data_IF_832508173558
#
_entry.id   IF_832508173558
#
_cell.length_a   1.000
_cell.length_b   1.000
_cell.length_c   1.000
_cell.angle_alpha   90.00
_cell.angle_beta   90.00
_cell.angle_gamma   90.00
#
_symmetry.space_group_name_H-M   'P 1'
#
loop_
_entity.id
_entity.type
_entity.pdbx_description
1 polymer ?
#
# COMPACT_ATOMS: atom_id res chain seq x y z
N UNK A 1 -29.63 -93.89 -22.25
CA UNK A 1 -29.60 -93.49 -23.55
C UNK A 1 -30.46 -92.58 -23.30
N UNK A 2 -32.16 -92.40 -22.85
CA UNK A 2 -33.03 -91.21 -22.89
C UNK A 2 -32.62 -89.98 -21.83
N UNK A 3 -32.42 -91.16 -20.92
CA UNK A 3 -32.38 -90.55 -18.79
C UNK A 3 -30.93 -89.83 -18.95
N UNK A 4 -29.72 -90.24 -19.81
CA UNK A 4 -28.41 -89.33 -19.57
C UNK A 4 -28.58 -88.17 -20.58
N UNK A 5 -29.53 -88.08 -21.79
CA UNK A 5 -29.91 -87.10 -22.65
C UNK A 5 -30.89 -85.72 -21.81
N UNK A 6 -31.86 -86.31 -20.98
CA UNK A 6 -32.40 -85.86 -19.86
C UNK A 6 -31.51 -85.43 -19.37
N UNK A 7 -30.26 -85.65 -18.85
CA UNK A 7 -29.76 -85.39 -17.69
C UNK A 7 -28.96 -84.11 -17.98
N UNK A 8 -27.96 -84.23 -19.15
CA UNK A 8 -27.76 -82.87 -20.42
C UNK A 8 -28.04 -81.87 -20.59
N UNK A 9 -29.23 -82.02 -20.61
CA UNK A 9 -30.40 -81.18 -21.03
C UNK A 9 -30.65 -80.38 -19.77
N UNK A 10 -30.77 -80.84 -18.92
CA UNK A 10 -31.08 -79.90 -17.36
C UNK A 10 -29.57 -79.52 -17.01
N UNK A 11 -28.45 -80.54 -17.03
CA UNK A 11 -27.39 -79.38 -17.01
C UNK A 11 -27.25 -78.04 -17.96
N UNK A 12 -27.20 -78.41 -18.91
CA UNK A 12 -27.15 -77.02 -19.86
C UNK A 12 -28.40 -76.04 -19.66
N UNK A 13 -29.34 -76.47 -19.30
CA UNK A 13 -30.74 -75.38 -18.88
C UNK A 13 -29.80 -74.63 -17.48
N UNK A 14 -29.33 -75.51 -16.81
CA UNK A 14 -28.76 -74.60 -15.19
C UNK A 14 -27.58 -74.13 -15.94
N UNK A 15 -26.92 -74.00 -16.86
CA UNK A 15 -25.74 -73.60 -16.68
C UNK A 15 -25.90 -72.41 -17.94
N UNK A 16 -26.92 -72.57 -18.58
CA UNK A 16 -27.18 -71.13 -19.49
C UNK A 16 -27.95 -70.13 -18.35
N UNK A 17 -28.78 -70.36 -17.43
CA UNK A 17 -29.30 -69.85 -16.44
C UNK A 17 -28.17 -68.82 -15.39
N UNK A 18 -27.49 -69.75 -15.15
CA UNK A 18 -25.85 -69.10 -14.38
C UNK A 18 -25.02 -68.50 -15.71
N UNK A 19 -24.94 -68.78 -16.68
CA UNK A 19 -24.53 -67.61 -17.56
C UNK A 19 -25.61 -66.29 -17.16
N UNK A 20 -26.45 -66.16 -17.97
CA UNK A 20 -27.81 -65.11 -17.77
C UNK A 20 -27.22 -64.48 -16.74
N UNK A 21 -27.61 -65.16 -15.59
CA UNK A 21 -27.23 -64.34 -14.09
C UNK A 21 -25.81 -63.88 -14.15
N UNK A 22 -24.69 -64.38 -14.05
CA UNK A 22 -23.33 -63.38 -14.17
C UNK A 22 -23.67 -62.66 -15.28
N UNK A 23 -24.07 -62.78 -16.42
CA UNK A 23 -24.37 -61.78 -17.12
C UNK A 23 -25.09 -60.47 -16.76
N UNK A 24 -26.12 -60.70 -16.49
CA UNK A 24 -26.89 -59.69 -15.77
C UNK A 24 -26.13 -58.90 -14.38
N UNK A 25 -25.33 -59.44 -13.63
CA UNK A 25 -24.40 -59.45 -12.30
C UNK A 25 -23.19 -58.12 -13.02
N UNK A 26 -22.69 -59.00 -14.10
CA UNK A 26 -21.53 -58.18 -14.82
C UNK A 26 -22.00 -56.70 -15.22
N UNK A 27 -23.40 -56.56 -15.86
CA UNK A 27 -23.99 -55.25 -16.10
C UNK A 27 -23.95 -54.46 -15.34
N UNK A 28 -24.99 -55.05 -13.96
CA UNK A 28 -24.83 -54.13 -12.76
C UNK A 28 -23.23 -53.37 -12.49
N UNK A 29 -22.61 -54.21 -12.22
CA UNK A 29 -21.38 -54.13 -11.78
C UNK A 29 -20.25 -53.22 -12.84
N UNK A 30 -20.14 -53.07 -14.42
CA UNK A 30 -20.18 -52.30 -14.96
C UNK A 30 -20.52 -50.80 -15.11
N UNK A 31 -22.08 -50.87 -14.27
CA UNK A 31 -22.69 -49.79 -14.61
C UNK A 31 -22.41 -49.05 -13.41
N UNK A 32 -22.32 -49.66 -12.18
CA UNK A 32 -21.40 -49.34 -10.71
C UNK A 32 -20.11 -48.49 -11.13
N UNK A 33 -19.26 -48.97 -11.87
CA UNK A 33 -18.21 -48.84 -11.66
C UNK A 33 -17.96 -47.48 -13.08
N UNK A 34 -19.01 -47.36 -13.73
CA UNK A 34 -18.97 -45.84 -14.45
C UNK A 34 -19.37 -44.96 -13.50
N UNK A 35 -20.44 -45.62 -12.87
CA UNK A 35 -21.26 -44.16 -12.15
C UNK A 35 -19.70 -43.55 -10.86
N UNK A 36 -19.16 -44.96 -10.32
CA UNK A 36 -17.87 -44.79 -9.68
C UNK A 36 -17.07 -43.36 -10.86
N UNK A 37 -16.95 -43.99 -10.99
CA UNK A 37 -15.87 -43.21 -12.26
C UNK A 37 -16.36 -41.78 -12.45
N UNK A 38 -17.32 -41.59 -12.89
CA UNK A 38 -17.76 -40.17 -13.03
C UNK A 38 -17.95 -39.27 -11.87
N UNK A 39 -18.10 -39.56 -10.98
CA UNK A 39 -17.90 -39.32 -9.47
C UNK A 39 -16.55 -39.31 -8.92
N UNK A 40 -15.43 -40.26 -8.91
CA UNK A 40 -14.16 -39.49 -9.37
C UNK A 40 -13.53 -38.26 -10.10
N UNK A 41 -14.10 -38.52 -11.47
CA UNK A 41 -13.58 -37.35 -12.37
C UNK A 41 -14.38 -35.95 -12.15
N UNK A 42 -15.93 -36.00 -11.42
CA UNK A 42 -16.08 -34.70 -10.70
C UNK A 42 -15.50 -34.18 -9.91
N UNK A 43 -15.64 -35.03 -8.46
CA UNK A 43 -14.30 -35.09 -7.68
C UNK A 43 -12.71 -34.39 -8.30
N UNK A 44 -12.52 -34.82 -8.78
CA UNK A 44 -10.82 -34.53 -8.78
C UNK A 44 -11.22 -33.15 -10.05
N UNK A 45 -11.76 -33.14 -10.85
CA UNK A 45 -12.10 -31.63 -11.06
C UNK A 45 -12.58 -30.33 -10.11
N UNK A 46 -13.41 -30.86 -9.23
CA UNK A 46 -13.49 -29.88 -7.84
C UNK A 46 -12.41 -29.28 -7.45
N UNK A 47 -11.39 -30.39 -6.87
CA UNK A 47 -10.18 -30.52 -6.65
C UNK A 47 -9.20 -29.62 -6.96
N UNK A 48 -8.80 -29.80 -8.34
CA UNK A 48 -8.41 -29.10 -9.31
C UNK A 48 -8.43 -27.92 -9.37
N UNK A 49 -10.05 -27.36 -9.29
CA UNK A 49 -10.50 -25.95 -8.97
C UNK A 49 -10.32 -25.37 -8.05
N UNK A 50 -10.10 -26.02 -7.33
CA UNK A 50 -9.92 -25.31 -5.55
C UNK A 50 -8.18 -25.08 -5.40
N UNK A 51 -7.25 -26.04 -5.90
CA UNK A 51 -6.20 -25.71 -6.14
C UNK A 51 -5.65 -24.98 -6.66
N UNK A 52 -6.42 -24.69 -7.92
CA UNK A 52 -6.06 -23.52 -9.03
C UNK A 52 -6.39 -21.90 -8.17
N UNK A 53 -7.68 -21.80 -7.98
CA UNK A 53 -8.01 -21.10 -6.96
C UNK A 53 -6.93 -20.60 -5.48
N UNK A 54 -6.63 -21.56 -5.01
CA UNK A 54 -6.18 -20.93 -3.48
C UNK A 54 -4.80 -20.57 -4.33
N UNK A 55 -3.84 -21.37 -4.95
CA UNK A 55 -2.97 -20.55 -5.88
C UNK A 55 -2.90 -19.21 -6.07
N UNK A 56 -4.40 -18.65 -6.70
CA UNK A 56 -4.40 -17.32 -6.92
C UNK A 56 -4.24 -16.40 -6.18
N UNK A 57 -5.10 -16.47 -5.06
CA UNK A 57 -5.01 -15.95 -3.72
C UNK A 57 -3.99 -16.09 -3.28
N UNK A 58 -3.33 -16.96 -3.09
CA UNK A 58 -1.82 -17.34 -2.54
C UNK A 58 -0.77 -16.25 -3.19
N UNK A 59 -0.85 -15.81 -4.59
CA UNK A 59 0.01 -14.84 -5.56
C UNK A 59 -0.27 -13.56 -5.33
N UNK A 60 -1.96 -13.42 -4.82
CA UNK A 60 -2.34 -11.92 -4.70
C UNK A 60 -1.61 -11.61 -3.68
N UNK A 61 -2.04 -12.56 -2.38
CA UNK A 61 -1.40 -12.21 -1.29
C UNK A 61 0.07 -11.67 -0.94
N UNK A 62 0.75 -12.81 -1.96
CA UNK A 62 2.45 -12.28 -2.20
C UNK A 62 2.34 -11.33 -2.54
N UNK A 63 1.75 -10.57 -3.79
CA UNK A 63 2.25 -9.31 -4.20
C UNK A 63 1.70 -8.28 -3.61
N UNK A 64 0.30 -8.52 -2.97
CA UNK A 64 0.58 -7.11 -1.91
C UNK A 64 1.52 -7.24 -0.75
N UNK A 65 2.25 -8.02 -0.39
CA UNK A 65 3.32 -8.10 0.96
C UNK A 65 4.42 -7.52 0.26
N UNK A 66 4.52 -7.64 -1.23
CA UNK A 66 5.73 -7.13 -1.92
C UNK A 66 5.58 -5.26 -1.90
N UNK A 67 4.21 -5.19 -2.23
CA UNK A 67 3.42 -3.85 -2.39
C UNK A 67 3.85 -3.12 -1.21
N UNK A 68 3.35 -3.39 -0.14
CA UNK A 68 3.17 -3.20 1.72
C UNK A 68 4.85 -2.94 1.61
N UNK A 69 5.78 -3.96 1.49
CA UNK A 69 7.05 -3.44 1.77
C UNK A 69 7.77 -2.36 0.89
N UNK A 70 7.49 -2.66 -0.22
CA UNK A 70 7.45 -1.35 -1.19
C UNK A 70 7.79 -0.01 -0.39
N UNK A 71 6.35 0.43 0.26
CA UNK A 71 5.79 1.26 1.11
C UNK A 71 6.62 1.38 2.12
N UNK A 72 6.61 0.46 2.83
CA UNK A 72 7.47 0.78 4.06
C UNK A 72 9.16 1.05 3.95
N UNK A 73 9.60 1.03 3.02
CA UNK A 73 10.96 1.28 2.34
C UNK A 73 10.73 3.31 1.96
N UNK A 74 9.94 3.28 1.00
CA UNK A 74 9.30 4.71 0.58
C UNK A 74 9.02 5.88 2.02
N UNK A 75 8.21 4.71 3.13
CA UNK A 75 7.90 5.44 4.39
C UNK A 75 9.01 5.36 5.29
N UNK A 76 10.30 4.70 5.22
CA UNK A 76 11.48 5.07 5.85
C UNK A 76 12.36 6.29 5.36
N UNK A 77 12.50 6.42 4.13
CA UNK A 77 13.03 7.67 3.33
C UNK A 77 12.61 8.74 3.56
N UNK A 78 11.19 9.21 3.65
CA UNK A 78 10.45 10.16 3.77
C UNK A 78 10.20 10.34 5.40
N UNK A 79 10.47 9.76 6.27
CA UNK A 79 10.75 10.07 7.55
C UNK A 79 12.12 10.39 7.63
N UNK A 80 13.26 10.14 6.97
CA UNK A 80 14.75 10.31 6.89
C UNK A 80 14.35 11.98 6.21
N UNK A 81 14.18 11.73 5.31
CA UNK A 81 14.18 13.36 4.74
C UNK A 81 13.18 14.63 5.54
N UNK A 82 12.04 14.02 6.24
CA UNK A 82 11.33 15.15 7.31
C UNK A 82 12.65 14.93 9.06
N UNK A 83 12.89 14.23 8.94
CA UNK A 83 14.03 14.72 10.04
C UNK A 83 15.28 15.51 9.87
N UNK A 84 15.55 15.46 8.08
CA UNK A 84 16.74 16.42 7.73
C UNK A 84 16.00 17.69 7.36
N UNK A 85 14.82 17.61 6.88
CA UNK A 85 13.89 19.16 6.53
C UNK A 85 13.63 19.89 7.96
N UNK A 86 13.70 19.10 9.25
CA UNK A 86 13.38 19.57 11.04
C UNK A 86 14.48 20.23 11.44
N UNK A 87 15.54 19.42 10.92
CA UNK A 87 16.95 19.79 11.52
C UNK A 87 17.40 21.38 10.77
N UNK A 88 17.02 21.42 9.40
CA UNK A 88 17.40 22.46 9.05
C UNK A 88 16.95 23.78 8.99
N UNK A 89 15.49 23.19 9.63
CA UNK A 89 14.12 23.91 9.65
C UNK A 89 14.89 24.90 11.46
N UNK A 90 15.42 23.84 12.21
CA UNK A 90 16.18 24.28 13.30
C UNK A 90 17.10 25.38 13.42
N UNK A 91 17.95 24.84 12.45
CA UNK A 91 18.88 25.78 12.47
C UNK A 91 18.79 27.42 11.54
N UNK A 92 17.52 27.87 11.06
CA UNK A 92 17.22 29.13 10.54
C UNK A 92 16.57 29.51 12.10
N UNK A 93 17.56 30.48 12.18
CA UNK A 93 17.24 31.42 13.25
C UNK A 93 16.33 32.40 12.74
N UNK A 94 15.33 33.02 12.07
CA UNK A 94 14.57 33.79 11.96
C UNK A 94 13.73 34.82 13.41
N UNK A 95 14.03 34.40 14.75
CA UNK A 95 13.30 34.69 15.82
C UNK A 95 14.89 35.91 15.94
N UNK A 96 15.75 35.93 16.36
CA UNK A 96 16.96 36.88 16.13
C UNK A 96 16.54 38.02 15.46
N UNK A 97 15.81 37.93 14.48
CA UNK A 97 15.95 39.15 13.15
C UNK A 97 14.89 39.94 13.93
N UNK A 98 14.33 41.42 14.41
CA UNK A 98 14.13 42.03 14.48
C UNK A 98 12.71 41.99 13.47
N UNK A 99 11.20 42.53 14.33
CA UNK A 99 10.72 42.67 13.06
C UNK A 99 10.53 43.80 11.94
N UNK A 100 10.21 43.39 10.95
CA UNK A 100 10.95 44.14 9.81
C UNK A 100 9.75 45.41 9.50
N UNK A 101 8.69 44.64 10.86
CA UNK A 101 7.57 45.82 10.22
C UNK A 101 8.06 47.63 10.99
N UNK A 102 8.72 46.71 12.43
CA UNK A 102 9.76 48.08 13.40
C UNK A 102 10.83 48.92 12.22
N UNK A 103 11.54 48.19 11.72
CA UNK A 103 12.69 48.10 11.03
C UNK A 103 12.02 49.32 10.00
N UNK A 104 11.10 48.62 9.41
CA UNK A 104 10.73 49.59 7.97
C UNK A 104 9.95 51.35 8.52
N UNK A 105 8.89 51.11 9.61
CA UNK A 105 8.72 52.17 10.33
C UNK A 105 9.80 53.05 10.86
N UNK A 106 10.79 52.43 11.22
CA UNK A 106 12.25 53.07 11.79
C UNK A 106 12.85 53.98 10.34
N UNK A 107 12.90 53.31 9.45
CA UNK A 107 13.34 53.86 8.08
C UNK A 107 12.43 55.07 7.54
N UNK A 108 10.99 54.87 7.52
CA UNK A 108 10.26 55.73 7.49
C UNK A 108 10.34 57.07 8.36
N UNK A 109 10.29 57.39 9.70
CA UNK A 109 10.59 58.22 10.38
C UNK A 109 11.87 58.87 10.08
N UNK A 110 13.48 58.41 9.83
CA UNK A 110 14.41 58.61 9.47
C UNK A 110 14.94 59.50 8.54
N UNK A 111 13.58 59.01 7.10
CA UNK A 111 13.43 59.70 6.01
C UNK A 111 12.68 60.71 5.97
N UNK A 112 11.36 60.87 6.57
CA UNK A 112 10.56 62.04 6.89
C UNK A 112 11.48 62.73 7.75
N UNK A 113 12.39 63.03 8.75
CA UNK A 113 13.73 63.47 9.63
C UNK A 113 14.26 64.18 8.47
N UNK A 114 14.69 63.78 7.48
CA UNK A 114 15.62 64.33 6.54
C UNK A 114 15.05 64.62 5.99
N UNK A 115 13.55 65.30 5.70
CA UNK A 115 12.86 65.67 4.27
C UNK A 115 12.03 67.16 5.46
N UNK A 116 12.26 66.81 6.50
CA UNK A 116 11.36 67.95 7.43
C UNK A 116 12.33 68.50 7.82
N UNK A 117 13.30 68.27 8.56
CA UNK A 117 14.56 69.27 9.23
C UNK A 117 15.54 69.24 8.78
N UNK A 118 15.79 71.17 9.01
CA UNK A 118 17.15 71.20 8.55
C UNK A 118 18.26 70.68 9.01
N UNK A 119 19.12 69.51 8.52
CA UNK A 119 20.71 68.78 9.45
C UNK A 119 21.30 69.03 8.60
N UNK A 120 22.12 69.25 9.67
CA UNK A 120 23.81 69.91 8.72
C UNK A 120 24.25 68.38 7.77
N UNK A 121 25.06 68.81 7.07
CA UNK A 121 25.77 67.48 6.06
C UNK A 121 25.97 66.36 6.84
N UNK A 122 26.63 66.10 8.19
CA UNK A 122 27.37 65.16 8.98
C UNK A 122 26.14 64.88 9.53
N UNK A 123 24.76 65.49 10.04
CA UNK A 123 23.54 64.63 10.75
C UNK A 123 23.44 63.92 9.73
N UNK A 124 22.99 64.35 8.04
CA UNK A 124 22.40 63.77 7.37
C UNK A 124 23.19 62.59 6.91
N UNK A 125 24.75 62.60 6.59
CA UNK A 125 25.21 61.36 6.76
C UNK A 125 25.15 60.09 7.47
N UNK A 126 24.69 60.68 8.94
CA UNK A 126 24.31 59.84 10.22
C UNK A 126 22.80 58.75 9.89
N UNK A 127 22.06 59.89 10.07
CA UNK A 127 21.23 59.57 9.65
C UNK A 127 20.63 58.83 7.97
N UNK A 128 21.40 58.59 6.79
CA UNK A 128 22.19 57.92 6.29
C UNK A 128 22.16 56.62 6.28
N UNK A 129 23.88 56.38 6.96
CA UNK A 129 23.97 55.43 7.46
C UNK A 129 23.50 54.64 8.04
N UNK A 130 22.70 55.06 8.98
CA UNK A 130 21.64 54.35 9.72
C UNK A 130 20.58 53.41 8.79
N UNK A 131 19.86 54.70 7.80
CA UNK A 131 18.76 53.85 7.25
C UNK A 131 19.39 52.75 6.46
N UNK A 132 20.74 52.89 5.66
CA UNK A 132 20.99 51.91 5.19
C UNK A 132 21.44 50.86 5.95
N UNK A 133 22.08 50.43 7.20
CA UNK A 133 22.23 49.77 7.76
C UNK A 133 20.97 48.89 8.26
N UNK A 134 19.71 49.58 8.26
CA UNK A 134 18.27 48.96 9.03
C UNK A 134 17.91 48.56 7.55
N UNK A 135 18.04 49.13 6.12
CA UNK A 135 17.78 48.20 5.41
C UNK A 135 18.18 46.76 4.90
N UNK A 136 19.53 46.84 5.63
CA UNK A 136 20.22 45.58 5.17
C UNK A 136 19.35 44.36 6.72
N UNK A 137 19.60 45.02 7.56
CA UNK A 137 18.76 44.03 8.73
C UNK A 137 17.85 43.72 8.42
N UNK A 138 17.03 44.54 7.83
CA UNK A 138 15.51 44.32 6.85
C UNK A 138 15.81 43.27 5.88
N UNK A 139 16.15 43.47 4.73
CA UNK A 139 16.61 42.26 3.77
C UNK A 139 17.11 41.05 4.76
N UNK A 140 18.08 40.84 5.44
CA UNK A 140 18.37 39.51 5.98
C UNK A 140 17.07 39.14 6.68
N UNK A 141 16.85 39.78 7.40
CA UNK A 141 15.45 39.40 8.30
C UNK A 141 14.27 38.42 7.29
N UNK A 142 14.17 39.24 6.33
CA UNK A 142 12.85 38.98 5.13
C UNK A 142 13.24 37.84 4.78
N UNK A 143 14.80 37.62 4.02
CA UNK A 143 15.39 36.23 3.42
C UNK A 143 15.31 34.97 4.73
N UNK A 144 15.46 35.37 5.55
CA UNK A 144 15.45 34.13 6.92
C UNK A 144 14.05 33.74 7.21
N UNK A 145 13.21 34.67 7.05
CA UNK A 145 11.97 34.12 6.96
C UNK A 145 11.10 33.45 6.39
N UNK A 146 11.91 34.41 4.97
CA UNK A 146 10.94 33.19 3.81
C UNK A 146 11.96 31.93 3.76
N UNK A 147 13.20 31.63 3.88
CA UNK A 147 13.78 30.71 4.09
C UNK A 147 12.94 29.76 5.33
N UNK A 148 12.74 30.22 6.29
CA UNK A 148 11.60 29.28 7.19
C UNK A 148 10.20 29.09 6.88
N UNK A 149 9.77 29.88 6.39
CA UNK A 149 8.31 29.76 5.30
C UNK A 149 8.61 28.60 4.60
N UNK A 150 9.68 28.46 3.81
CA UNK A 150 9.89 27.20 2.57
C UNK A 150 10.38 25.95 3.21
N UNK A 151 10.87 26.00 4.46
CA UNK A 151 10.73 24.80 5.31
C UNK A 151 9.89 24.47 6.12
N UNK A 152 9.00 25.19 6.17
CA UNK A 152 7.85 24.72 6.93
C UNK A 152 6.79 24.01 5.67
N UNK A 153 6.97 24.75 4.44
CA UNK A 153 5.55 24.33 3.57
C UNK A 153 6.75 22.87 2.98
N UNK A 154 7.53 22.69 2.82
CA UNK A 154 8.41 21.29 2.60
C UNK A 154 8.35 20.49 3.59
N UNK A 155 7.88 20.72 4.60
CA UNK A 155 7.63 19.66 5.92
C UNK A 155 6.29 19.17 5.90
N UNK A 156 5.41 20.43 5.73
CA UNK A 156 3.91 20.16 5.47
C UNK A 156 3.70 18.81 3.99
N UNK A 157 4.55 19.39 2.76
CA UNK A 157 4.79 18.25 1.79
C UNK A 157 4.98 16.75 2.23
N UNK A 158 5.88 16.81 3.31
CA UNK A 158 6.50 15.22 3.46
C UNK A 158 5.81 15.08 4.45
N UNK A 159 5.08 15.19 5.42
CA UNK A 159 4.07 15.24 6.02
C UNK A 159 2.40 14.48 5.50
N UNK A 160 2.37 15.04 4.49
CA UNK A 160 0.93 14.61 3.66
C UNK A 160 0.90 13.36 3.05
N UNK A 161 2.73 13.43 2.28
CA UNK A 161 3.11 12.14 1.93
C UNK A 161 3.17 11.15 2.76
N UNK A 162 3.55 11.40 4.13
CA UNK A 162 3.84 10.34 5.13
C UNK A 162 2.75 9.87 5.36
N UNK A 163 1.56 10.52 5.58
CA UNK A 163 0.51 10.28 5.63
C UNK A 163 -0.52 9.29 5.01
N UNK A 164 -0.84 9.82 3.51
CA UNK A 164 -1.04 9.02 2.26
C UNK A 164 -0.24 7.51 2.11
N UNK A 165 1.35 7.45 2.09
CA UNK A 165 1.54 6.08 2.57
C UNK A 165 1.42 5.58 3.76
N UNK A 166 1.08 6.31 4.97
CA UNK A 166 0.47 5.35 6.18
C UNK A 166 -0.98 4.84 5.37
N UNK A 167 -1.58 5.41 5.32
CA UNK A 167 -3.20 5.51 4.82
C UNK A 167 -3.20 4.29 3.78
N UNK A 168 -2.25 3.76 3.02
CA UNK A 168 -1.99 3.24 1.94
C UNK A 168 -1.64 1.94 2.25
N UNK A 169 -0.61 1.51 3.58
CA UNK A 169 -0.27 0.48 3.94
C UNK A 169 -0.84 -0.33 4.62
N UNK A 170 -1.83 0.61 5.59
CA UNK A 170 -3.46 0.23 6.46
C UNK A 170 -4.20 -0.64 5.55
N UNK A 171 -4.61 0.42 4.56
CA UNK A 171 -5.60 -0.38 3.68
C UNK A 171 -5.12 -2.17 2.64
N UNK A 172 -3.81 -1.77 2.50
CA UNK A 172 -2.94 -2.77 2.21
C UNK A 172 -3.21 -4.45 2.92
N UNK A 173 -3.03 -3.96 4.23
CA UNK A 173 -3.22 -4.78 5.44
C UNK A 173 -4.21 -5.72 5.65
N UNK A 174 -5.51 -4.84 5.72
CA UNK A 174 -6.95 -5.19 5.24
C UNK A 174 -6.99 -6.13 4.38
N UNK A 175 -6.92 -5.75 3.03
CA UNK A 175 -6.71 -6.75 1.69
C UNK A 175 -5.58 -7.83 1.55
N UNK A 176 -5.06 -7.94 2.99
CA UNK A 176 -3.92 -9.27 3.10
C UNK A 176 -4.80 -9.75 4.04
N UNK A 177 -5.30 -9.16 5.06
CA UNK A 177 -6.03 -10.04 6.40
C UNK A 177 -7.42 -10.66 5.39
N UNK A 178 -8.17 -9.85 4.27
CA UNK A 178 -9.15 -10.75 3.39
C UNK A 178 -8.67 -11.99 3.18
N UNK A 179 -7.44 -11.71 2.61
CA UNK A 179 -7.06 -12.64 1.66
C UNK A 179 -6.26 -14.16 2.19
N UNK A 180 -5.93 -13.67 3.79
CA UNK A 180 -5.65 -14.81 4.39
C UNK A 180 -7.08 -15.29 5.11
N UNK A 181 -7.85 -14.27 5.34
CA UNK A 181 -9.26 -15.43 5.28
C UNK A 181 -9.63 -16.25 4.63
N UNK A 182 -9.56 -15.78 3.57
CA UNK A 182 -10.05 -16.51 2.32
C UNK A 182 -9.18 -17.52 2.06
N UNK A 183 -8.09 -17.78 2.20
CA UNK A 183 -7.04 -19.40 2.42
C UNK A 183 -6.97 -19.75 3.21
N UNK A 184 -7.87 -19.61 4.78
CA UNK A 184 -7.63 -20.25 5.04
C UNK A 184 -9.29 -21.03 5.26
N UNK A 185 -10.46 -20.48 4.57
CA UNK A 185 -11.55 -21.12 4.50
C UNK A 185 -11.61 -22.09 3.16
N UNK A 186 -10.55 -21.87 2.21
CA UNK A 186 -10.32 -22.82 0.97
C UNK A 186 -9.13 -24.04 1.81
N UNK A 187 -8.81 -23.41 2.74
CA UNK A 187 -7.62 -25.16 3.36
C UNK A 187 -8.82 -25.64 4.13
N UNK A 188 -9.53 -25.45 5.02
CA UNK A 188 -10.92 -25.83 5.99
C UNK A 188 -11.75 -27.09 5.11
N UNK A 189 -11.55 -26.95 3.70
CA UNK A 189 -12.90 -27.66 2.81
C UNK A 189 -11.94 -28.66 2.30
#
# INVERSE_FOLDING_TARGET
MVEEEEFYKAKISELEKKRLDLQEELGRLRKHAEKHKELRDKKNSEVKATIQALKEVREKRKEKIGEMSGLKEELREVKDKLRKAIEEKRKINWREYPNGEEIKHRIDCLEWKIQITPLSLEEEKKVVAEIARLEREALEAEEQRKAYERACQHIGELETKRESIVSRINALKEEIAELEAKINVMEEK
#
